data_IF_156473560608
#
_entry.id   IF_156473560608
#
_cell.length_a   1.000
_cell.length_b   1.000
_cell.length_c   1.000
_cell.angle_alpha   90.00
_cell.angle_beta   90.00
_cell.angle_gamma   90.00
#
_symmetry.space_group_name_H-M   'P 1'
#
loop_
_entity.id
_entity.type
_entity.pdbx_description
1 polymer ?
#
# COMPACT_ATOMS: atom_id res chain seq x y z
N UNK A 1 -7.59 29.49 2.25
CA UNK A 1 -6.91 29.06 3.37
C UNK A 1 -6.04 28.01 2.86
N UNK A 2 -4.73 27.96 2.80
CA UNK A 2 -4.01 26.62 2.75
C UNK A 2 -3.99 25.84 3.41
N UNK A 3 -4.15 24.54 3.28
CA UNK A 3 -3.87 23.74 4.55
C UNK A 3 -2.79 23.61 4.63
N UNK A 4 -1.61 23.84 6.10
CA UNK A 4 -0.17 23.40 6.17
C UNK A 4 -0.07 22.00 5.44
N UNK A 5 0.94 21.69 4.65
CA UNK A 5 1.26 20.53 4.45
C UNK A 5 2.36 20.33 5.59
N UNK A 6 2.09 19.27 6.20
CA UNK A 6 2.62 18.41 6.67
C UNK A 6 4.00 18.47 7.31
N UNK A 7 4.86 19.19 7.83
CA UNK A 7 6.13 18.89 7.65
C UNK A 7 6.35 17.15 7.88
N UNK A 8 7.28 16.61 6.74
CA UNK A 8 7.33 15.16 6.74
C UNK A 8 8.31 15.29 7.62
N UNK A 9 8.54 14.97 8.96
CA UNK A 9 9.88 14.79 9.76
C UNK A 9 10.74 14.08 9.26
N UNK A 10 12.22 14.04 9.18
CA UNK A 10 13.05 13.52 8.66
C UNK A 10 13.27 12.16 9.73
N UNK A 11 12.47 11.06 9.62
CA UNK A 11 12.64 9.90 10.54
C UNK A 11 13.69 8.95 9.96
N UNK A 12 15.01 9.39 10.05
CA UNK A 12 16.13 8.28 9.91
C UNK A 12 15.54 7.51 10.67
N UNK A 13 14.94 6.10 10.01
CA UNK A 13 14.25 4.76 11.10
C UNK A 13 15.72 4.03 11.77
N UNK A 14 16.15 4.65 13.22
CA UNK A 14 16.93 3.76 13.43
C UNK A 14 16.54 2.14 13.91
N UNK A 15 15.56 1.69 13.70
CA UNK A 15 15.10 0.14 13.75
C UNK A 15 15.34 -0.89 12.62
N UNK A 16 15.71 -1.97 13.39
CA UNK A 16 16.43 -3.14 12.46
C UNK A 16 15.00 -2.96 10.84
N UNK A 17 15.91 -2.83 9.74
CA UNK A 17 14.74 -2.65 8.44
C UNK A 17 14.25 -4.14 8.06
N UNK A 18 15.10 -4.96 8.99
CA UNK A 18 14.05 -6.31 8.62
C UNK A 18 12.62 -6.41 9.84
N UNK A 19 12.47 -5.86 10.44
CA UNK A 19 11.07 -5.60 11.55
C UNK A 19 10.07 -4.50 10.56
N UNK A 20 10.45 -3.73 9.49
CA UNK A 20 9.67 -3.01 9.14
C UNK A 20 8.63 -3.97 8.11
N UNK A 21 9.01 -5.11 7.68
CA UNK A 21 8.08 -6.27 6.74
C UNK A 21 7.12 -6.61 8.57
N UNK A 22 6.24 -6.53 8.70
CA UNK A 22 5.34 -7.44 9.57
C UNK A 22 4.64 -8.60 9.57
N UNK A 23 5.11 -8.60 8.10
CA UNK A 23 4.31 -10.11 7.63
C UNK A 23 4.30 -11.72 8.20
N UNK A 24 5.66 -11.15 9.06
CA UNK A 24 6.03 -12.58 9.49
C UNK A 24 6.65 -12.34 11.19
N UNK A 25 6.27 -11.29 11.09
CA UNK A 25 7.19 -10.56 13.11
C UNK A 25 6.04 -10.89 13.89
N UNK A 26 6.88 -11.41 15.17
CA UNK A 26 5.71 -11.82 15.90
C UNK A 26 6.09 -10.37 16.73
N UNK A 27 6.04 -9.00 16.72
CA UNK A 27 5.60 -8.04 16.95
C UNK A 27 5.29 -6.45 16.24
N UNK A 28 5.09 -5.85 16.64
CA UNK A 28 4.89 -4.49 15.74
C UNK A 28 6.47 -3.79 15.80
N UNK A 29 6.89 -2.98 15.14
CA UNK A 29 7.44 -1.97 15.14
C UNK A 29 6.90 -0.54 15.79
N UNK A 30 7.52 0.22 16.23
CA UNK A 30 7.23 0.97 16.42
C UNK A 30 7.04 2.40 15.14
N UNK A 31 7.85 2.12 14.28
CA UNK A 31 7.29 2.87 13.28
C UNK A 31 6.43 2.53 12.34
N UNK A 32 6.43 1.33 12.42
CA UNK A 32 5.18 0.20 11.68
C UNK A 32 3.88 0.83 12.17
N UNK A 33 3.85 1.02 13.20
CA UNK A 33 2.78 1.19 14.37
C UNK A 33 1.89 2.77 14.47
N UNK A 34 3.29 3.48 14.13
CA UNK A 34 2.81 5.10 13.92
C UNK A 34 2.67 5.24 12.62
N UNK A 35 2.55 4.98 11.88
CA UNK A 35 2.04 4.86 10.38
C UNK A 35 0.80 4.56 10.76
N UNK A 36 0.02 3.28 10.72
CA UNK A 36 -0.71 2.92 10.91
C UNK A 36 -1.56 3.34 11.73
N UNK A 37 -1.27 4.05 13.02
CA UNK A 37 -2.12 5.08 13.84
C UNK A 37 -2.73 6.14 12.93
N UNK A 38 -1.54 7.34 12.27
CA UNK A 38 -2.31 7.66 11.06
C UNK A 38 -2.99 7.40 10.33
N UNK A 39 -2.93 6.34 9.46
CA UNK A 39 -3.89 5.48 8.74
C UNK A 39 -5.35 5.77 9.14
N UNK A 40 -5.28 4.85 10.50
CA UNK A 40 -6.56 4.77 11.03
C UNK A 40 -7.01 5.76 11.54
N UNK A 41 -6.40 7.23 11.87
CA UNK A 41 -7.21 8.72 11.47
C UNK A 41 -8.04 9.09 10.46
N UNK A 42 -6.98 8.60 9.30
CA UNK A 42 -8.05 8.97 7.83
C UNK A 42 -8.89 7.64 7.88
N UNK A 43 -9.10 6.90 8.50
CA UNK A 43 -10.33 6.03 8.01
C UNK A 43 -11.31 6.52 9.01
N UNK A 44 -11.13 6.77 10.77
CA UNK A 44 -11.95 7.69 11.33
C UNK A 44 -12.51 8.76 10.61
N UNK A 45 -12.10 9.50 9.79
CA UNK A 45 -12.16 11.15 8.74
C UNK A 45 -13.15 10.38 7.54
N UNK A 46 -13.23 9.02 7.12
CA UNK A 46 -13.82 8.39 6.40
C UNK A 46 -13.09 8.86 4.96
N UNK A 47 -11.68 9.21 5.09
CA UNK A 47 -10.97 9.67 4.00
C UNK A 47 -10.17 8.62 3.60
N UNK A 48 -9.94 7.09 4.07
CA UNK A 48 -9.12 5.34 3.93
C UNK A 48 -10.79 4.65 4.33
N UNK A 49 -10.81 3.81 3.22
CA UNK A 49 -11.88 2.82 3.09
C UNK A 49 -11.60 1.30 2.89
N UNK A 50 -12.12 0.12 3.23
CA UNK A 50 -12.32 -1.28 2.81
C UNK A 50 -12.89 -1.37 1.48
N UNK A 51 -13.14 -2.44 0.93
CA UNK A 51 -14.43 -3.26 0.64
C UNK A 51 -14.34 -4.49 1.02
N UNK A 52 -15.52 -5.34 0.65
CA UNK A 52 -15.67 -6.52 1.26
C UNK A 52 -15.15 -7.39 0.22
N UNK A 53 -14.09 -8.52 1.29
CA UNK A 53 -14.19 -8.10 2.25
C UNK A 53 -12.89 -7.75 2.85
N UNK A 54 -13.03 -6.72 3.75
CA UNK A 54 -12.54 -5.66 4.74
C UNK A 54 -11.20 -5.83 5.12
N UNK A 55 -9.99 -5.47 4.44
CA UNK A 55 -8.70 -5.29 5.04
C UNK A 55 -8.31 -4.46 5.84
N UNK A 56 -9.01 -3.36 6.02
CA UNK A 56 -8.64 -2.25 6.86
C UNK A 56 -8.64 -3.03 8.70
N UNK A 57 -9.12 -3.98 8.78
CA UNK A 57 -8.72 -4.58 10.38
C UNK A 57 -6.85 -5.13 10.29
N UNK A 58 -6.86 -5.15 9.29
CA UNK A 58 -5.17 -5.54 9.69
C UNK A 58 -4.25 -4.07 9.76
N UNK A 59 -4.41 -3.34 9.09
CA UNK A 59 -4.11 -1.70 9.79
C UNK A 59 -4.43 -1.30 10.94
N UNK A 60 -5.49 -1.84 11.59
CA UNK A 60 -5.79 -1.61 12.92
C UNK A 60 -5.22 -2.69 13.56
N UNK A 61 -4.78 -3.58 13.62
CA UNK A 61 -4.17 -4.46 14.38
C UNK A 61 -2.56 -3.84 15.00
N UNK A 62 -2.20 -3.31 13.76
CA UNK A 62 -0.99 -2.86 13.74
C UNK A 62 -0.59 -1.05 14.30
N UNK A 63 -1.92 -0.75 14.34
CA UNK A 63 -1.91 0.48 14.72
C UNK A 63 -2.39 0.29 16.52
N UNK A 64 -2.95 -0.89 16.94
CA UNK A 64 -3.04 -1.50 18.24
C UNK A 64 -1.68 -2.05 18.79
N UNK A 65 -0.84 -1.90 17.79
CA UNK A 65 0.61 -2.63 18.65
C UNK A 65 0.39 -4.63 18.62
N UNK A 66 -0.55 -4.74 17.26
CA UNK A 66 -0.78 -6.10 17.66
C UNK A 66 -0.03 -7.30 16.95
N UNK A 67 0.48 -7.70 16.73
CA UNK A 67 1.06 -8.63 15.86
C UNK A 67 0.15 -9.79 15.63
N UNK A 68 -0.93 -9.98 14.10
CA UNK A 68 -1.56 -11.24 14.43
C UNK A 68 -1.05 -12.25 13.53
N UNK A 69 -0.59 -13.07 13.44
CA UNK A 69 -0.04 -14.33 12.68
C UNK A 69 -1.33 -14.11 11.34
N UNK A 70 -0.40 -14.16 10.15
CA UNK A 70 -0.78 -14.20 8.43
C UNK A 70 -1.52 -12.86 8.41
N UNK A 71 -1.69 -11.86 9.07
CA UNK A 71 -2.60 -10.48 9.45
C UNK A 71 -1.70 -9.30 9.16
N UNK A 72 -0.17 -9.10 9.31
CA UNK A 72 1.09 -8.30 9.08
C UNK A 72 0.83 -8.06 7.71
N UNK A 73 1.26 -6.24 7.64
CA UNK A 73 1.44 -5.39 6.11
C UNK A 73 2.76 -5.12 6.42
N UNK A 74 3.44 -4.77 5.07
CA UNK A 74 5.02 -4.47 4.47
C UNK A 74 4.55 -3.03 5.34
N UNK A 75 5.97 -2.40 5.54
CA UNK A 75 5.44 -0.98 5.48
C UNK A 75 5.45 -0.37 4.60
N UNK A 76 6.14 -0.45 3.34
CA UNK A 76 5.99 0.19 1.93
C UNK A 76 4.40 -0.22 1.33
N UNK A 77 3.81 -0.80 1.89
CA UNK A 77 2.34 -1.09 1.38
C UNK A 77 1.59 0.25 2.18
N UNK A 78 1.79 0.29 3.76
CA UNK A 78 1.20 1.39 4.33
C UNK A 78 1.51 2.35 4.29
N UNK A 79 3.14 2.66 3.53
CA UNK A 79 3.58 4.15 2.96
C UNK A 79 3.21 4.30 1.77
N UNK A 80 2.67 3.29 0.77
CA UNK A 80 1.94 3.66 -0.39
C UNK A 80 0.25 4.10 -0.06
N UNK A 81 -0.35 3.90 0.66
CA UNK A 81 -1.61 4.36 0.80
C UNK A 81 -1.46 5.73 1.61
N UNK A 82 -0.62 5.97 2.48
CA UNK A 82 -0.52 7.62 2.79
C UNK A 82 -0.01 7.99 2.08
N UNK A 83 0.68 7.64 0.88
CA UNK A 83 1.13 8.69 -0.20
C UNK A 83 -0.08 8.93 -1.51
N UNK A 84 -1.05 7.95 -1.32
CA UNK A 84 -2.47 8.23 -1.60
C UNK A 84 -3.22 9.44 -1.08
N UNK A 85 -3.51 8.98 0.43
CA UNK A 85 -4.16 10.28 1.38
C UNK A 85 -3.54 11.21 0.91
N UNK A 86 -2.23 11.41 0.73
CA UNK A 86 -1.65 12.66 0.47
C UNK A 86 -1.71 13.60 -0.51
N UNK A 87 -2.51 12.55 -2.01
CA UNK A 87 -2.71 13.27 -3.59
C UNK A 87 -4.48 13.10 -3.45
N UNK A 88 -5.33 12.70 -2.68
CA UNK A 88 -6.54 12.21 -3.06
C UNK A 88 -7.47 12.55 -1.50
N UNK A 89 -8.64 12.99 -1.55
CA UNK A 89 -9.28 13.52 -0.73
C UNK A 89 -9.97 11.84 0.10
N UNK A 90 -10.76 11.03 -0.36
CA UNK A 90 -10.17 9.83 -0.27
C UNK A 90 -9.86 8.96 -1.05
N UNK A 91 -9.47 7.44 -0.45
CA UNK A 91 -8.87 6.65 -0.83
C UNK A 91 -9.31 5.22 -0.61
N UNK A 92 -10.22 4.23 -1.73
CA UNK A 92 -10.95 2.77 -1.23
C UNK A 92 -9.53 2.06 -1.75
N UNK A 93 -9.63 1.03 -0.57
CA UNK A 93 -8.19 0.00 -0.69
C UNK A 93 -9.32 -0.97 -0.72
N UNK A 94 -9.18 -1.93 -1.67
CA UNK A 94 -9.78 -3.70 -2.01
C UNK A 94 -9.00 -5.00 -1.19
N UNK A 95 -7.94 -4.66 -1.50
CA UNK A 95 -6.91 -5.41 -1.40
C UNK A 95 -5.74 -5.67 -0.43
N UNK A 96 -5.11 -6.13 0.44
CA UNK A 96 -3.84 -6.23 0.96
C UNK A 96 -3.19 -7.48 1.90
N UNK A 97 -4.01 -7.97 2.77
CA UNK A 97 -3.22 -9.47 2.94
C UNK A 97 -4.74 -10.49 2.79
N UNK A 98 -4.73 -10.87 1.64
CA UNK A 98 -5.63 -11.86 1.42
C UNK A 98 -5.51 -13.47 2.55
N UNK A 99 -4.52 -13.22 3.06
CA UNK A 99 -4.07 -14.55 3.90
C UNK A 99 -4.32 -14.43 5.11
N UNK A 100 -4.46 -12.97 5.67
CA UNK A 100 -5.81 -12.47 7.23
C UNK A 100 -7.46 -12.94 6.74
N UNK A 101 -8.10 -12.63 5.73
CA UNK A 101 -9.16 -12.60 5.70
C UNK A 101 -8.95 -14.02 5.11
N UNK A 102 -8.47 -14.92 4.56
CA UNK A 102 -8.52 -16.38 3.63
C UNK A 102 -8.46 -16.30 2.62
N UNK A 103 -9.22 -15.37 2.00
CA UNK A 103 -9.34 -14.94 0.65
C UNK A 103 -8.40 -15.46 -0.20
N UNK A 104 -8.82 -16.41 -1.74
CA UNK A 104 -7.85 -16.81 -2.76
C UNK A 104 -8.63 -16.68 -4.07
N UNK A 105 -7.73 -15.72 -5.03
CA UNK A 105 -8.56 -14.85 -5.70
C UNK A 105 -6.96 -14.66 -6.62
N UNK A 106 -6.86 -14.60 -8.20
CA UNK A 106 -6.24 -14.24 -9.07
C UNK A 106 -5.08 -15.31 -9.12
N UNK A 107 -3.60 -15.01 -8.85
CA UNK A 107 -2.45 -15.74 -8.54
C UNK A 107 -2.82 -17.04 -7.67
N UNK A 108 -3.88 -16.98 -6.74
CA UNK A 108 -3.82 -18.11 -5.37
C UNK A 108 -2.93 -17.62 -4.59
N UNK A 109 -2.37 -18.58 -3.89
CA UNK A 109 -1.71 -18.64 -2.70
C UNK A 109 -0.43 -18.21 -3.17
N UNK A 110 -0.23 -18.32 -4.54
CA UNK A 110 1.29 -17.45 -5.33
C UNK A 110 0.92 -15.89 -5.16
N UNK A 111 0.13 -15.40 -4.95
CA UNK A 111 -0.15 -13.54 -4.99
C UNK A 111 0.41 -13.41 -3.95
N UNK A 112 0.86 -12.16 -3.88
CA UNK A 112 1.96 -11.36 -3.01
C UNK A 112 0.96 -11.00 -1.92
N UNK A 113 -0.34 -10.53 -1.85
CA UNK A 113 -1.49 -10.65 -1.08
C UNK A 113 -1.73 -11.95 -0.33
N UNK A 114 -0.83 -13.20 -0.62
CA UNK A 114 -1.18 -14.17 0.46
C UNK A 114 0.05 -14.76 1.11
N UNK A 115 1.29 -15.05 -0.10
CA UNK A 115 2.54 -15.70 0.12
C UNK A 115 3.31 -15.47 0.95
N UNK A 116 4.28 -15.47 1.57
CA UNK A 116 5.15 -15.38 2.59
C UNK A 116 4.33 -14.32 3.76
N UNK A 117 3.32 -14.97 4.42
CA UNK A 117 2.69 -14.27 5.30
C UNK A 117 1.61 -13.19 4.97
N UNK A 118 1.20 -13.01 3.80
CA UNK A 118 0.47 -11.72 2.33
C UNK A 118 0.97 -10.76 3.05
N UNK A 119 0.00 -10.03 2.38
CA UNK A 119 0.63 -8.31 2.95
C UNK A 119 1.97 -7.48 2.25
N UNK A 120 2.60 -7.74 1.33
CA UNK A 120 3.18 -7.75 0.52
C UNK A 120 2.72 -6.78 -0.83
N UNK A 121 1.27 -6.83 -1.22
CA UNK A 121 0.84 -5.65 -2.34
C UNK A 121 -0.56 -4.96 -1.83
N UNK A 122 -0.51 -4.47 -2.27
CA UNK A 122 -1.93 -3.41 -2.45
C UNK A 122 -2.63 -2.68 -3.48
N UNK A 123 -4.19 -3.11 -3.73
CA UNK A 123 -5.22 -3.23 -4.42
C UNK A 123 -6.12 -1.66 -4.32
N UNK A 124 -6.00 -0.47 -4.72
CA UNK A 124 -6.79 0.16 -4.93
C UNK A 124 -7.97 0.65 -5.94
N UNK A 125 -9.32 0.37 -5.58
CA UNK A 125 -10.16 0.24 -6.14
C UNK A 125 -10.99 1.72 -6.01
N UNK A 126 -10.82 2.84 -5.12
CA UNK A 126 -11.83 3.68 -5.60
C UNK A 126 -10.28 5.10 -5.05
N UNK A 127 -10.14 6.30 -6.39
CA UNK A 127 -9.89 7.59 -5.71
C UNK A 127 -10.94 8.36 -5.94
N UNK A 128 -11.29 9.38 -4.72
CA UNK A 128 -12.32 10.13 -5.22
C UNK A 128 -13.42 9.99 -5.43
N UNK A 129 -13.76 8.83 -5.00
CA UNK A 129 -15.15 8.29 -5.24
C UNK A 129 -15.34 7.40 -6.70
N UNK A 130 -14.03 7.25 -7.59
CA UNK A 130 -13.96 6.91 -8.77
C UNK A 130 -13.18 5.73 -8.64
N UNK A 131 -14.01 4.86 -9.54
CA UNK A 131 -13.64 3.37 -9.63
C UNK A 131 -12.43 3.13 -10.48
N UNK A 132 -11.38 2.78 -10.00
CA UNK A 132 -10.13 2.58 -11.33
C UNK A 132 -10.09 1.70 -12.16
N UNK A 133 -8.71 1.75 -12.85
CA UNK A 133 -9.04 0.86 -13.97
C UNK A 133 -7.65 0.44 -14.13
N UNK A 134 -6.63 1.46 -13.42
CA UNK A 134 -4.75 1.17 -13.50
C UNK A 134 -4.65 1.92 -14.79
N UNK A 135 -5.58 2.50 -15.72
CA UNK A 135 -5.38 3.80 -16.76
C UNK A 135 -6.01 4.55 -16.78
N UNK A 136 -6.82 5.11 -15.88
CA UNK A 136 -7.54 5.67 -15.47
C UNK A 136 -6.99 7.19 -14.89
N UNK A 137 -7.36 8.25 -15.41
CA UNK A 137 -7.02 9.58 -14.58
C UNK A 137 -6.46 9.34 -13.37
N UNK A 138 -7.18 8.67 -12.54
CA UNK A 138 -6.51 8.46 -10.75
C UNK A 138 -5.40 7.77 -10.75
N UNK A 139 -5.64 6.28 -11.28
CA UNK A 139 -4.37 5.23 -11.70
C UNK A 139 -2.76 6.25 -11.80
N UNK A 140 -3.28 6.99 -13.06
CA UNK A 140 -2.08 7.48 -13.49
C UNK A 140 -1.35 8.56 -12.72
N UNK A 141 -2.14 9.44 -11.78
CA UNK A 141 -1.98 10.63 -11.37
C UNK A 141 -1.14 9.49 -10.36
N UNK A 142 -1.56 8.69 -9.44
CA UNK A 142 -1.25 7.80 -8.04
C UNK A 142 0.45 7.35 -8.79
N UNK A 143 0.21 6.62 -9.71
CA UNK A 143 1.33 5.92 -10.13
C UNK A 143 2.30 7.07 -10.54
N UNK A 144 2.37 8.41 -11.05
CA UNK A 144 3.34 9.51 -11.25
C UNK A 144 3.63 10.20 -10.00
N UNK A 145 2.95 9.99 -9.27
CA UNK A 145 3.03 10.19 -7.53
C UNK A 145 4.02 9.83 -7.29
N UNK A 146 4.04 8.05 -7.04
CA UNK A 146 4.78 7.20 -6.78
C UNK A 146 5.91 6.59 -7.30
N UNK A 147 6.22 6.73 -8.46
CA UNK A 147 6.98 5.90 -9.22
C UNK A 147 9.07 6.68 -8.64
N UNK A 148 8.94 7.99 -8.32
CA UNK A 148 9.86 8.50 -8.03
C UNK A 148 10.53 8.20 -6.28
N UNK A 149 9.63 7.68 -5.72
CA UNK A 149 9.71 7.33 -4.25
C UNK A 149 9.72 5.81 -4.19
N UNK A 150 9.43 5.23 -5.21
CA UNK A 150 9.39 3.54 -5.04
C UNK A 150 10.63 2.75 -5.22
N UNK A 151 10.89 1.85 -4.51
CA UNK A 151 12.19 1.23 -4.18
C UNK A 151 12.48 0.68 -5.82
N UNK A 152 13.52 0.39 -6.12
CA UNK A 152 13.64 -0.44 -8.16
C UNK A 152 13.03 -1.81 -7.92
N UNK A 153 12.58 -1.91 -8.77
CA UNK A 153 12.04 -3.50 -9.06
C UNK A 153 10.68 -3.08 -8.33
N UNK A 154 9.53 -2.52 -8.35
CA UNK A 154 8.30 -2.42 -7.52
C UNK A 154 7.69 -2.94 -8.61
N UNK A 155 6.88 -3.71 -8.29
CA UNK A 155 5.94 -4.45 -9.60
C UNK A 155 4.55 -3.79 -9.53
N UNK A 156 3.93 -3.36 -10.51
CA UNK A 156 2.67 -2.13 -11.07
C UNK A 156 2.09 -3.07 -11.82
N UNK A 157 1.33 -3.40 -11.14
CA UNK A 157 -0.46 -4.13 -12.61
C UNK A 157 -0.64 -2.96 -13.47
N UNK A 158 -1.43 -3.96 -14.15
CA UNK A 158 -2.78 -3.19 -15.03
C UNK A 158 -1.71 -2.82 -16.56
N UNK A 159 -0.79 -3.47 -16.86
CA UNK A 159 0.11 -2.43 -17.84
C UNK A 159 -0.91 -2.64 -19.18
N UNK A 160 -1.61 -3.59 -19.29
CA UNK A 160 -2.59 -3.69 -20.80
C UNK A 160 -3.96 -2.60 -20.67
N UNK A 161 -3.86 -1.94 -19.38
CA UNK A 161 -5.24 -1.04 -19.49
C UNK A 161 -4.75 0.13 -19.52
N UNK A 162 -3.74 0.81 -19.73
CA UNK A 162 -2.86 1.96 -20.28
C UNK A 162 -2.23 2.10 -21.34
N UNK A 163 -2.14 3.42 -21.63
CA UNK A 163 -0.98 3.66 -23.18
C UNK A 163 0.25 3.53 -21.95
N UNK A 164 1.31 4.04 -22.95
CA UNK A 164 2.67 3.54 -22.48
C UNK A 164 2.86 4.80 -21.46
N UNK A 165 2.97 4.45 -20.03
CA UNK A 165 3.61 5.39 -18.57
C UNK A 165 4.93 5.21 -18.64
N UNK A 166 5.92 6.41 -18.93
CA UNK A 166 7.47 6.56 -18.43
C UNK A 166 7.43 6.42 -17.05
N UNK A 167 7.85 5.01 -16.70
CA UNK A 167 8.20 4.55 -14.99
C UNK A 167 9.72 4.52 -14.86
N UNK A 168 10.25 4.50 -13.76
CA UNK A 168 11.72 3.99 -13.54
C UNK A 168 12.04 3.13 -12.21
N UNK A 169 11.31 2.96 -11.31
CA UNK A 169 11.12 2.11 -10.31
C UNK A 169 10.15 1.18 -10.36
N UNK A 170 9.18 1.07 -10.76
CA UNK A 170 8.25 0.36 -11.19
C UNK A 170 8.66 -0.59 -12.96
N UNK A 171 7.98 -1.78 -12.42
CA UNK A 171 7.96 -3.31 -13.52
C UNK A 171 6.58 -3.38 -13.70
N UNK A 172 6.15 -2.90 -14.88
CA UNK A 172 4.65 -3.02 -14.84
C UNK A 172 4.48 -4.87 -15.52
N UNK A 173 3.49 -5.49 -15.42
CA UNK A 173 2.64 -6.29 -15.30
C UNK A 173 1.44 -6.93 -15.82
N UNK A 174 0.85 -7.35 -16.42
CA UNK A 174 -0.82 -7.98 -16.81
C UNK A 174 -1.45 -8.19 -15.66
N UNK A 175 -2.64 -7.50 -15.39
CA UNK A 175 -3.77 -7.95 -14.37
C UNK A 175 -4.59 -7.02 -14.68
N UNK A 176 -6.27 -7.43 -13.72
CA UNK A 176 -6.84 -6.95 -14.54
C UNK A 176 -7.51 -5.74 -14.09
N UNK A 177 -8.72 -4.76 -14.70
CA UNK A 177 -8.91 -3.49 -15.30
C UNK A 177 -9.52 -2.99 -14.28
N UNK A 178 -9.68 -3.17 -13.02
CA UNK A 178 -10.56 -3.12 -12.29
C UNK A 178 -9.90 -2.36 -10.80
N UNK A 179 -9.06 -2.30 -10.82
CA UNK A 179 -7.79 -1.55 -9.35
C UNK A 179 -6.72 -1.25 -10.17
N UNK A 180 -6.01 -0.74 -9.16
CA UNK A 180 -4.23 -0.09 -9.23
C UNK A 180 -3.75 -1.22 -8.43
N UNK A 181 -3.04 -2.40 -9.02
CA UNK A 181 -2.11 -3.09 -7.80
C UNK A 181 -0.53 -2.48 -8.19
N UNK A 182 -0.29 -2.51 -6.61
CA UNK A 182 1.17 -2.19 -6.24
C UNK A 182 2.06 -3.43 -5.41
N UNK A 183 2.76 -4.12 -5.69
CA UNK A 183 3.69 -5.16 -5.06
C UNK A 183 5.05 -5.04 -5.23
N UNK A 184 5.64 -5.15 -4.08
CA UNK A 184 6.48 -5.17 -3.04
C UNK A 184 7.92 -6.11 -2.67
N UNK A 185 7.07 -7.18 -3.46
CA UNK A 185 7.81 -8.60 -3.50
C UNK A 185 9.22 -8.90 -4.02
N UNK A 186 9.15 -8.22 -5.38
CA UNK A 186 10.18 -8.28 -5.76
C UNK A 186 11.37 -6.92 -5.41
N UNK A 187 10.46 -5.78 -4.81
CA UNK A 187 11.30 -4.17 -4.26
C UNK A 187 12.48 -4.33 -3.86
N UNK A 188 13.39 -3.46 -3.78
CA UNK A 188 14.64 -3.67 -3.61
C UNK A 188 14.51 -2.74 -2.82
N UNK A 189 14.80 -2.61 -1.40
CA UNK A 189 14.91 -1.64 0.32
C UNK A 189 13.56 -1.74 0.76
N UNK A 190 13.72 -1.28 2.10
CA UNK A 190 12.91 -1.67 2.90
C UNK A 190 11.60 -0.40 3.01
N UNK A 191 11.98 0.80 2.37
CA UNK A 191 11.11 1.87 2.56
C UNK A 191 10.47 2.63 1.01
N UNK A 192 9.74 3.50 0.94
CA UNK A 192 9.80 4.28 -0.31
C UNK A 192 11.02 5.43 0.23
N UNK A 193 11.13 6.11 -0.49
CA UNK A 193 12.26 7.18 -0.66
C UNK A 193 11.39 8.33 0.04
N UNK A 194 12.82 9.33 0.62
CA UNK A 194 11.65 10.46 1.37
C UNK A 194 11.66 11.55 -0.07
N UNK A 195 10.92 12.73 -0.29
CA UNK A 195 11.23 13.52 -0.73
C UNK A 195 12.74 14.40 -0.23
N UNK A 196 13.31 14.54 -1.21
CA UNK A 196 14.01 15.89 -0.63
C UNK A 196 14.02 16.98 -1.29
#
# INVERSE_FOLDING_TARGET
>A
MAIPAAARDAFSITENSAKLDSTVESTVSPTVQRLAQTLMVAVGQGRLTGYVPDHIPEIRNLAEGRAVPGCGVDYRVLQTIEVALANFNTVGVSDINRRCTGQIEGAGSASSHYANGGGHAVDFYLLNGRPLTGGDPGSLKLIRALDPLMPPDTDLGQVGCRGSVAVTNFLPFDDTCDHLHIDFRQAQGPTLKLFT
#
